data_IF_176201743334
#
_entry.id   IF_176201743334
#
_cell.length_a   1.000
_cell.length_b   1.000
_cell.length_c   1.000
_cell.angle_alpha   90.00
_cell.angle_beta   90.00
_cell.angle_gamma   90.00
#
_symmetry.space_group_name_H-M   'P 1'
#
loop_
_entity.id
_entity.type
_entity.pdbx_description
1 polymer ?
#
# COMPACT_ATOMS: atom_id res chain seq x y z
N UNK A 1 10.43 17.54 -7.40
CA UNK A 1 10.74 18.64 -7.14
C UNK A 1 9.40 19.30 -7.15
N UNK A 2 8.42 19.06 -6.75
CA UNK A 2 6.97 20.44 -6.22
C UNK A 2 6.66 19.57 -5.08
N UNK A 3 6.86 20.85 -4.35
CA UNK A 3 6.35 20.88 -2.91
C UNK A 3 5.25 21.61 -2.80
N UNK A 4 4.60 20.23 -1.99
CA UNK A 4 3.19 20.64 -1.52
C UNK A 4 3.11 22.35 -0.68
N UNK A 5 2.52 23.38 -1.12
CA UNK A 5 2.27 24.77 -0.75
C UNK A 5 1.57 24.37 0.76
N UNK A 6 2.10 24.80 1.64
CA UNK A 6 1.22 25.02 2.71
C UNK A 6 0.80 26.58 2.69
N UNK A 7 -0.55 26.83 2.93
CA UNK A 7 -1.10 28.09 2.33
C UNK A 7 -1.55 28.77 4.29
N UNK A 8 -0.65 29.89 4.32
CA UNK A 8 -1.01 30.70 5.23
C UNK A 8 -2.12 31.47 4.79
N UNK A 9 -3.66 31.21 5.62
CA UNK A 9 -4.18 32.11 5.47
C UNK A 9 -4.75 33.02 6.66
N UNK A 10 -4.39 34.17 6.38
CA UNK A 10 -4.26 34.98 7.20
C UNK A 10 -6.50 35.38 7.25
N UNK A 11 -7.03 35.26 8.03
CA UNK A 11 -8.14 36.65 8.65
C UNK A 11 -8.13 37.40 8.58
N UNK A 12 -8.95 38.41 7.85
CA UNK A 12 -8.87 39.73 7.92
C UNK A 12 -9.20 40.54 9.55
N UNK A 13 -9.86 39.51 10.03
CA UNK A 13 -10.60 40.14 11.36
C UNK A 13 -9.86 39.48 12.70
N UNK A 14 -8.49 38.48 12.68
CA UNK A 14 -8.23 37.75 13.76
C UNK A 14 -6.94 37.37 13.25
N UNK A 15 -5.97 38.06 14.49
CA UNK A 15 -5.00 37.66 14.67
C UNK A 15 -3.79 36.41 14.81
N UNK A 16 -4.63 35.38 14.37
CA UNK A 16 -4.21 34.05 14.48
C UNK A 16 -4.03 33.75 12.81
N UNK A 17 -3.11 33.45 12.02
CA UNK A 17 -2.75 33.00 10.81
C UNK A 17 -3.01 31.24 11.30
N UNK A 18 -3.90 30.57 10.17
CA UNK A 18 -4.47 29.54 10.37
C UNK A 18 -4.00 28.59 8.92
N UNK A 19 -3.13 27.36 9.07
CA UNK A 19 -2.63 26.86 7.65
C UNK A 19 -3.68 25.69 7.84
N UNK A 20 -3.54 25.37 6.40
CA UNK A 20 -4.23 24.25 5.75
C UNK A 20 -3.64 23.48 5.01
N UNK A 21 -4.00 22.43 4.53
CA UNK A 21 -2.94 21.71 3.84
C UNK A 21 -3.42 21.44 2.84
N UNK A 22 -3.22 21.85 1.17
CA UNK A 22 -4.00 22.10 -0.03
C UNK A 22 -3.48 20.93 -0.84
N UNK A 23 -3.69 20.45 -1.37
CA UNK A 23 -3.74 19.09 -2.20
C UNK A 23 -4.32 19.16 -3.59
N UNK A 24 -2.96 19.59 -4.79
CA UNK A 24 -4.13 20.07 -5.96
C UNK A 24 -4.67 19.15 -6.68
N UNK A 25 -5.68 18.83 -7.15
CA UNK A 25 -6.37 18.12 -8.14
C UNK A 25 -6.88 17.01 -7.54
N UNK A 26 -8.27 16.36 -7.57
CA UNK A 26 -8.36 14.68 -7.42
C UNK A 26 -7.81 13.99 -8.93
N UNK A 27 -6.77 13.81 -8.76
CA UNK A 27 -6.30 12.02 -9.37
C UNK A 27 -5.54 11.78 -8.40
N UNK A 28 -5.48 10.98 -7.94
CA UNK A 28 -5.27 9.52 -6.21
C UNK A 28 -3.88 9.08 -6.88
N UNK A 29 -2.68 9.28 -5.90
CA UNK A 29 -1.40 8.88 -6.26
C UNK A 29 -0.37 10.26 -6.48
N UNK A 30 -0.67 10.98 -5.02
CA UNK A 30 1.22 11.44 -5.04
C UNK A 30 0.98 12.03 -3.61
N UNK A 31 2.09 11.07 -2.69
CA UNK A 31 2.24 12.00 -1.34
C UNK A 31 1.49 12.21 0.05
N UNK A 32 1.96 11.47 1.08
CA UNK A 32 2.01 11.87 2.52
C UNK A 32 3.02 10.76 2.94
N UNK A 33 4.21 10.66 3.88
CA UNK A 33 4.69 11.51 4.05
C UNK A 33 4.17 13.08 4.50
N UNK A 34 3.87 13.23 5.58
CA UNK A 34 3.37 15.05 5.94
C UNK A 34 4.24 15.80 5.51
N UNK A 35 4.32 16.32 4.49
CA UNK A 35 5.06 17.21 3.77
C UNK A 35 5.69 18.22 4.68
N UNK A 36 5.19 18.37 6.04
CA UNK A 36 5.24 19.55 6.68
C UNK A 36 6.39 18.74 8.20
N UNK A 37 6.54 17.83 8.34
CA UNK A 37 7.57 16.59 9.03
C UNK A 37 8.52 15.44 8.32
N UNK A 38 9.53 16.43 8.23
CA UNK A 38 11.24 15.31 8.07
C UNK A 38 11.49 14.31 9.15
N UNK A 39 10.65 13.83 8.84
CA UNK A 39 10.83 12.53 9.71
C UNK A 39 12.37 11.64 9.98
N UNK A 40 13.19 11.72 8.76
CA UNK A 40 14.84 11.83 9.47
C UNK A 40 15.40 12.76 9.92
N UNK A 41 14.82 13.86 10.20
CA UNK A 41 15.16 15.27 11.39
C UNK A 41 14.14 15.33 12.48
N UNK A 42 13.14 14.25 12.63
CA UNK A 42 12.39 14.65 13.39
C UNK A 42 12.76 13.45 14.61
N UNK A 43 13.27 13.67 15.46
CA UNK A 43 13.68 12.51 16.48
C UNK A 43 12.89 12.92 17.77
N UNK A 44 12.12 11.81 18.78
CA UNK A 44 11.54 12.43 19.65
C UNK A 44 12.48 11.62 20.63
N UNK A 45 12.64 11.10 21.91
CA UNK A 45 13.59 10.84 23.00
C UNK A 45 12.54 10.80 24.35
N UNK A 46 12.52 9.83 24.27
CA UNK A 46 11.14 9.49 25.92
C UNK A 46 12.43 9.07 26.96
N UNK A 47 13.52 9.38 26.31
CA UNK A 47 14.30 8.88 27.74
C UNK A 47 14.40 9.58 28.95
N UNK A 48 14.33 10.79 29.24
CA UNK A 48 13.98 11.68 30.39
C UNK A 48 12.32 11.56 31.48
N UNK A 49 11.80 10.25 30.81
CA UNK A 49 10.99 9.76 31.73
C UNK A 49 11.82 8.98 33.01
N UNK A 50 12.14 9.88 33.48
CA UNK A 50 12.15 9.25 35.17
C UNK A 50 10.75 8.68 35.95
N UNK A 51 10.64 7.47 35.48
CA UNK A 51 9.23 6.60 35.79
C UNK A 51 8.09 7.38 36.07
N UNK A 52 7.13 7.97 35.27
CA UNK A 52 6.42 8.63 35.77
C UNK A 52 5.65 7.31 36.31
N UNK A 53 5.43 8.05 37.68
CA UNK A 53 4.52 6.66 38.09
C UNK A 53 3.11 6.65 37.81
N UNK A 54 3.81 5.71 36.86
CA UNK A 54 1.98 5.15 35.59
C UNK A 54 0.67 5.01 36.56
N UNK A 55 1.16 4.30 37.49
CA UNK A 55 0.05 4.03 38.55
C UNK A 55 -0.64 5.35 38.99
N UNK A 56 -0.17 6.59 38.85
CA UNK A 56 -0.70 7.84 39.95
C UNK A 56 -1.26 9.20 39.05
N UNK A 57 -1.10 8.69 37.66
CA UNK A 57 -1.42 9.99 36.94
C UNK A 57 -1.72 9.23 35.15
N UNK A 58 -1.96 8.09 34.94
CA UNK A 58 -2.70 7.75 33.83
C UNK A 58 -3.80 7.93 32.97
N UNK A 59 -4.20 9.50 33.07
CA UNK A 59 -5.07 10.37 33.15
C UNK A 59 -4.72 11.17 32.12
N UNK A 60 -3.78 11.78 31.56
CA UNK A 60 -3.41 12.75 30.45
C UNK A 60 -2.46 11.99 29.65
N UNK A 61 -2.70 12.72 28.70
CA UNK A 61 -1.51 12.75 27.18
C UNK A 61 -0.01 12.65 27.76
N UNK A 62 0.88 11.84 27.74
CA UNK A 62 2.51 12.72 27.39
C UNK A 62 3.00 13.11 26.76
N UNK A 63 2.99 14.28 26.24
CA UNK A 63 3.65 14.76 25.08
C UNK A 63 5.23 14.99 24.96
N UNK A 64 6.01 14.79 24.03
CA UNK A 64 7.40 14.98 24.27
C UNK A 64 8.03 15.54 23.33
N UNK A 65 8.50 16.92 23.36
CA UNK A 65 8.85 18.11 22.53
C UNK A 65 10.40 17.28 21.68
N UNK A 66 10.34 17.11 20.36
CA UNK A 66 11.50 17.21 19.42
C UNK A 66 12.59 18.02 19.77
N UNK A 67 13.26 17.51 20.56
CA UNK A 67 14.91 18.14 20.32
C UNK A 67 15.57 19.03 19.62
N UNK A 68 15.14 17.98 18.62
CA UNK A 68 15.56 18.89 17.12
C UNK A 68 14.86 20.39 16.80
N UNK A 69 13.31 20.34 17.10
CA UNK A 69 12.26 21.40 16.68
C UNK A 69 11.61 21.33 17.75
N UNK A 70 11.36 21.75 19.22
CA UNK A 70 10.39 22.12 19.69
C UNK A 70 9.04 22.37 19.89
N UNK A 71 8.75 22.59 18.04
CA UNK A 71 7.50 23.17 18.00
C UNK A 71 6.61 21.91 17.51
N UNK A 72 7.77 20.77 17.17
CA UNK A 72 6.95 19.63 17.41
C UNK A 72 6.84 18.54 18.74
N UNK A 73 5.55 18.02 18.54
CA UNK A 73 5.28 17.19 20.37
C UNK A 73 5.28 16.22 19.85
N UNK A 74 4.94 14.77 20.49
CA UNK A 74 4.86 13.32 20.14
C UNK A 74 4.66 12.77 21.64
N UNK A 75 2.77 11.85 20.71
CA UNK A 75 2.59 11.28 22.34
C UNK A 75 2.14 9.83 21.31
N UNK A 76 1.87 9.05 22.77
CA UNK A 76 1.45 7.57 22.17
C UNK A 76 0.34 7.08 23.64
N UNK A 77 -0.42 7.06 22.75
CA UNK A 77 -1.62 6.72 23.61
C UNK A 77 -2.30 5.10 23.05
N UNK A 78 -3.61 5.02 24.03
CA UNK A 78 -4.33 3.56 24.37
C UNK A 78 -5.31 4.12 23.48
N UNK A 79 -6.44 3.66 23.23
CA UNK A 79 -7.89 3.97 22.88
C UNK A 79 -8.88 4.63 23.22
N UNK A 80 -8.28 4.84 24.69
CA UNK A 80 -9.14 5.51 25.35
C UNK A 80 -8.61 7.26 25.17
N UNK A 81 -7.57 7.32 24.54
CA UNK A 81 -6.82 8.61 24.58
C UNK A 81 -5.82 8.46 25.87
N UNK A 82 -5.10 8.01 26.68
CA UNK A 82 -4.21 7.66 27.86
C UNK A 82 -3.31 7.16 27.40
N UNK A 83 -2.20 7.98 27.89
CA UNK A 83 -0.46 7.45 27.81
C UNK A 83 -0.48 6.02 28.04
N UNK A 84 0.94 5.13 27.08
CA UNK A 84 0.70 3.94 27.31
C UNK A 84 2.23 4.20 27.83
N UNK A 85 2.48 2.69 28.85
CA UNK A 85 3.51 2.52 29.53
C UNK A 85 4.89 2.27 28.34
N UNK A 86 5.94 2.27 28.75
CA UNK A 86 6.90 1.91 28.32
C UNK A 86 6.98 0.56 28.05
N UNK A 87 7.23 -0.34 26.77
CA UNK A 87 6.91 -1.35 26.27
C UNK A 87 5.22 -1.81 25.63
N UNK A 88 5.02 -1.15 26.01
CA UNK A 88 3.44 -1.08 25.34
C UNK A 88 2.99 -0.80 24.23
N UNK A 89 2.50 -1.29 23.05
CA UNK A 89 1.80 -0.81 22.35
C UNK A 89 0.24 0.35 22.06
N UNK A 90 0.89 1.44 21.41
CA UNK A 90 -0.13 2.12 21.21
C UNK A 90 -0.37 3.58 19.77
N UNK A 91 -1.03 4.04 19.66
CA UNK A 91 -1.08 5.03 18.61
C UNK A 91 -0.16 6.02 18.90
N UNK A 92 0.47 6.41 17.93
CA UNK A 92 1.36 7.69 17.55
C UNK A 92 0.43 8.97 17.23
N UNK A 93 0.86 9.92 18.35
CA UNK A 93 0.17 11.39 17.81
C UNK A 93 1.07 12.32 17.70
N UNK A 94 0.90 13.17 16.92
CA UNK A 94 1.79 14.71 16.60
C UNK A 94 0.82 15.55 17.36
N UNK A 95 1.52 16.55 17.81
CA UNK A 95 1.27 18.01 18.67
C UNK A 95 2.04 18.97 18.21
N UNK A 96 1.69 19.93 18.93
CA UNK A 96 2.92 21.03 18.48
C UNK A 96 2.38 22.44 17.86
N UNK A 97 3.04 23.43 17.72
CA UNK A 97 2.55 24.95 16.87
C UNK A 97 2.53 24.66 15.78
N UNK A 98 3.07 23.65 15.21
CA UNK A 98 3.50 23.73 13.41
C UNK A 98 2.53 22.77 13.30
N UNK A 99 1.37 21.97 13.58
CA UNK A 99 0.28 21.51 13.35
C UNK A 99 -1.25 21.88 12.14
N UNK A 100 -1.19 21.74 11.63
CA UNK A 100 -2.14 22.54 10.49
C UNK A 100 -3.62 21.61 11.20
N UNK A 101 -4.59 23.19 10.55
CA UNK A 101 -5.94 22.59 11.16
C UNK A 101 -6.54 21.47 10.90
N UNK A 102 -6.17 20.98 9.42
CA UNK A 102 -7.05 20.04 8.76
C UNK A 102 -6.34 20.27 7.45
N UNK A 103 -7.63 18.90 6.42
CA UNK A 103 -7.38 19.31 4.86
C UNK A 103 -7.84 20.01 4.24
N UNK A 104 -7.29 20.81 3.08
CA UNK A 104 -8.13 22.09 2.20
C UNK A 104 -9.35 21.43 1.77
N UNK A 105 -10.36 21.55 2.02
CA UNK A 105 -11.46 20.95 1.06
C UNK A 105 -12.16 19.77 1.53
N UNK A 106 -11.55 19.08 2.35
CA UNK A 106 -12.26 17.61 2.83
C UNK A 106 -12.40 17.77 4.71
N UNK A 107 -13.34 18.14 5.02
CA UNK A 107 -14.20 18.55 6.44
C UNK A 107 -14.12 16.85 6.91
N UNK A 108 -14.62 15.82 6.36
CA UNK A 108 -15.18 14.69 6.63
C UNK A 108 -12.74 14.25 7.02
N UNK A 109 -12.26 14.06 6.61
CA UNK A 109 -10.88 13.39 6.52
C UNK A 109 -10.15 14.33 7.75
N UNK A 110 -10.32 15.83 7.76
CA UNK A 110 -9.68 16.36 8.86
C UNK A 110 -10.37 16.08 10.23
N UNK A 111 -11.55 15.78 10.29
CA UNK A 111 -12.26 15.81 11.55
C UNK A 111 -11.82 14.70 12.23
N UNK A 112 -11.33 13.59 11.03
CA UNK A 112 -10.68 11.98 11.16
C UNK A 112 -9.12 12.60 11.79
N UNK A 113 -8.75 12.67 11.16
CA UNK A 113 -7.29 13.13 11.59
C UNK A 113 -6.93 14.35 12.50
N UNK A 114 -7.00 15.42 12.43
CA UNK A 114 -7.04 16.29 13.16
C UNK A 114 -8.09 16.51 14.51
N UNK A 115 -8.07 15.83 15.46
CA UNK A 115 -9.16 15.65 17.02
C UNK A 115 -8.40 17.28 17.95
N UNK A 116 -9.10 17.35 19.15
CA UNK A 116 -8.81 18.21 20.04
C UNK A 116 -7.57 17.40 20.63
N UNK A 117 -6.50 18.25 21.48
CA UNK A 117 -5.95 18.13 21.91
C UNK A 117 -6.41 17.14 23.17
N UNK A 118 -6.07 15.59 23.43
CA UNK A 118 -6.92 15.53 24.92
C UNK A 118 -6.42 16.09 26.49
N UNK A 119 -5.14 16.30 25.86
CA UNK A 119 -4.44 16.95 27.24
C UNK A 119 -5.17 18.48 27.69
N UNK A 120 -5.15 19.16 26.73
CA UNK A 120 -5.65 20.59 26.22
C UNK A 120 -6.70 21.08 25.32
N UNK A 121 -7.63 21.49 26.13
CA UNK A 121 -9.39 21.67 25.31
C UNK A 121 -8.70 22.59 24.56
N UNK A 122 -8.43 22.45 22.92
CA UNK A 122 -7.92 23.62 22.08
C UNK A 122 -7.22 23.44 21.13
N UNK A 123 -5.93 22.68 21.37
CA UNK A 123 -4.97 22.90 19.91
C UNK A 123 -5.58 21.42 19.59
N UNK A 124 -5.10 21.55 17.69
CA UNK A 124 -5.61 20.63 17.16
C UNK A 124 -4.39 19.60 17.34
N UNK A 125 -4.31 18.30 17.32
CA UNK A 125 -3.74 17.19 17.35
C UNK A 125 -3.71 15.89 16.17
N UNK A 126 -2.36 15.58 15.33
CA UNK A 126 -2.54 15.20 14.27
C UNK A 126 -2.27 13.62 14.77
N UNK A 127 -3.85 12.48 14.21
CA UNK A 127 -3.69 11.10 14.71
C UNK A 127 -2.60 10.27 13.01
N UNK A 128 -1.43 10.14 13.48
CA UNK A 128 -0.62 9.20 12.47
C UNK A 128 -1.45 8.20 11.98
N UNK A 129 -2.54 7.34 12.61
CA UNK A 129 -2.57 5.83 12.22
C UNK A 129 -1.54 4.79 12.99
N UNK A 130 0.00 5.63 13.14
CA UNK A 130 0.52 4.67 13.42
C UNK A 130 1.22 3.93 14.72
N UNK A 131 1.02 2.41 14.74
CA UNK A 131 1.27 2.07 16.11
C UNK A 131 2.52 1.78 16.41
N UNK A 132 2.59 2.28 17.61
CA UNK A 132 4.42 2.32 18.23
C UNK A 132 4.68 2.22 19.68
N UNK A 133 5.55 1.71 19.69
CA UNK A 133 5.85 1.18 21.42
C UNK A 133 7.00 1.86 21.46
N UNK A 134 7.02 2.41 22.97
CA UNK A 134 8.24 3.21 23.44
C UNK A 134 8.98 2.48 23.61
N UNK A 135 10.84 2.30 23.78
CA UNK A 135 11.51 1.37 23.72
C UNK A 135 12.12 1.77 24.99
N UNK A 136 12.74 0.66 25.97
CA UNK A 136 13.07 1.48 27.27
C UNK A 136 14.42 2.65 27.20
N UNK A 137 14.81 2.50 25.88
CA UNK A 137 15.84 3.78 25.91
C UNK A 137 15.17 4.97 25.07
N UNK A 138 13.80 4.98 25.22
CA UNK A 138 13.02 5.96 24.96
C UNK A 138 13.11 6.21 23.29
N UNK A 139 13.50 5.33 22.37
CA UNK A 139 13.02 5.87 21.12
C UNK A 139 11.50 5.07 20.69
N UNK A 140 11.45 5.68 19.55
CA UNK A 140 10.18 4.74 18.96
C UNK A 140 10.43 3.56 18.30
N UNK A 141 9.84 2.47 18.57
CA UNK A 141 9.72 1.09 17.85
C UNK A 141 8.21 0.83 16.95
N UNK A 142 8.20 0.97 15.70
CA UNK A 142 7.31 0.70 14.96
C UNK A 142 6.30 -0.39 14.64
N UNK A 143 5.12 -0.53 15.08
CA UNK A 143 4.36 -2.14 14.92
C UNK A 143 3.59 -2.70 13.70
N UNK A 144 3.32 -1.24 12.87
CA UNK A 144 2.32 -1.26 11.97
C UNK A 144 1.30 0.04 12.13
N UNK A 145 0.53 0.19 11.35
CA UNK A 145 -0.80 0.73 11.47
C UNK A 145 -2.05 0.04 11.70
N UNK A 146 -2.71 1.31 12.73
CA UNK A 146 -3.95 1.34 12.91
C UNK A 146 -5.10 0.96 12.19
N UNK A 147 -4.91 1.68 10.89
CA UNK A 147 -5.78 1.68 9.83
C UNK A 147 -5.02 0.33 9.11
N UNK A 148 -5.63 -0.47 8.03
CA UNK A 148 -5.22 -1.24 7.04
C UNK A 148 -4.44 -0.74 6.30
N UNK A 149 -3.97 0.49 6.09
CA UNK A 149 -2.49 0.99 5.17
C UNK A 149 -1.09 0.17 5.23
N UNK A 150 -1.07 -0.26 3.71
CA UNK A 150 0.43 -1.07 3.43
C UNK A 150 1.23 0.01 2.69
N UNK A 151 2.43 -0.81 2.66
CA UNK A 151 3.48 0.32 2.11
C UNK A 151 3.45 -1.24 0.74
N UNK A 152 3.39 -1.68 -0.37
CA UNK A 152 3.57 -2.06 -1.21
C UNK A 152 4.62 -1.83 -2.37
N UNK A 153 5.97 -2.84 -1.94
CA UNK A 153 7.03 -1.82 -3.61
C UNK A 153 7.46 -0.44 -3.28
N UNK A 154 7.25 0.01 -1.65
CA UNK A 154 7.66 1.09 -1.42
C UNK A 154 6.53 2.41 -1.73
N UNK A 155 5.05 1.76 -2.35
CA UNK A 155 4.50 2.67 -2.46
C UNK A 155 2.97 2.42 -1.28
N UNK A 156 2.26 3.65 -1.27
CA UNK A 156 1.50 3.54 -0.30
C UNK A 156 0.01 3.09 -0.92
N UNK A 157 -0.26 1.81 -0.48
CA UNK A 157 -1.68 1.29 -0.84
C UNK A 157 -2.96 0.77 0.20
N UNK A 158 -3.73 1.39 0.20
CA UNK A 158 -5.10 1.13 1.24
C UNK A 158 -5.97 0.21 0.35
N UNK A 159 -5.85 -1.12 1.47
CA UNK A 159 -6.67 -2.72 0.67
C UNK A 159 -8.40 -1.86 0.26
N UNK A 160 -8.74 -1.12 1.12
CA UNK A 160 -10.10 -0.67 0.46
C UNK A 160 -10.23 0.21 -0.72
N UNK A 161 -8.98 0.92 -1.27
CA UNK A 161 -9.07 1.13 -1.83
C UNK A 161 -8.96 0.37 -3.16
N UNK A 162 -8.60 -0.49 -3.11
CA UNK A 162 -8.59 -1.85 -4.17
C UNK A 162 -10.04 -2.80 -4.37
N UNK A 163 -10.49 -2.43 -3.10
CA UNK A 163 -11.75 -3.42 -3.04
C UNK A 163 -12.64 -2.31 -3.11
N UNK A 164 -12.58 -1.46 -3.47
CA UNK A 164 -13.83 -0.13 -4.30
C UNK A 164 -13.77 -0.18 -5.90
N UNK A 165 -11.73 -0.21 -6.31
CA UNK A 165 -12.11 -1.04 -7.84
C UNK A 165 -12.57 -2.13 -8.10
N UNK A 166 -12.27 -2.96 -7.18
CA UNK A 166 -12.90 -4.65 -7.27
C UNK A 166 -14.25 -4.46 -7.42
N UNK A 167 -15.03 -4.25 -6.41
CA UNK A 167 -16.52 -3.62 -6.42
C UNK A 167 -16.96 -2.87 -7.57
N UNK A 168 -16.26 -2.18 -8.21
CA UNK A 168 -16.53 -1.60 -9.53
C UNK A 168 -16.57 -2.57 -10.61
N UNK A 169 -16.23 -4.08 -11.16
CA UNK A 169 -15.95 -4.42 -11.87
C UNK A 169 -17.85 -5.01 -11.96
N UNK A 170 -18.64 -5.60 -12.97
CA UNK A 170 -19.63 -5.41 -13.57
C UNK A 170 -20.31 -6.43 -12.79
N UNK A 171 -19.62 -7.84 -12.69
CA UNK A 171 -19.71 -9.21 -12.19
C UNK A 171 -19.69 -9.35 -10.54
N UNK A 172 -19.02 -8.26 -9.97
CA UNK A 172 -18.19 -8.28 -8.95
C UNK A 172 -19.50 -7.90 -7.43
N UNK A 173 -20.20 -8.92 -6.65
CA UNK A 173 -21.25 -8.67 -5.87
C UNK A 173 -20.28 -7.92 -4.53
N UNK A 174 -18.95 -8.51 -3.72
CA UNK A 174 -18.62 -8.14 -2.99
C UNK A 174 -16.96 -8.46 -3.23
N UNK A 175 -16.44 -7.83 -2.27
CA UNK A 175 -14.84 -7.53 -2.42
C UNK A 175 -13.79 -7.36 -0.83
N UNK A 176 -12.78 -8.18 -1.32
CA UNK A 176 -12.37 -8.50 0.35
C UNK A 176 -10.64 -8.57 0.29
N UNK A 177 -9.91 -7.44 0.43
CA UNK A 177 -7.99 -7.45 -0.09
C UNK A 177 -7.39 -7.35 1.47
N UNK A 178 -6.93 -8.21 1.19
CA UNK A 178 -5.91 -8.89 2.73
C UNK A 178 -4.37 -8.32 1.89
N UNK A 179 -3.90 -8.26 2.93
CA UNK A 179 -2.05 -8.06 3.04
C UNK A 179 -1.83 -9.28 2.95
N UNK A 180 -0.60 -9.80 2.50
CA UNK A 180 -0.06 -11.17 2.58
C UNK A 180 1.87 -11.00 2.68
N UNK A 181 2.64 -11.59 3.14
CA UNK A 181 4.22 -11.20 3.61
C UNK A 181 4.63 -12.60 2.94
N UNK A 182 5.21 -12.71 1.26
CA UNK A 182 5.65 -13.83 0.68
C UNK A 182 6.82 -14.27 1.53
N UNK A 183 7.46 -15.43 0.56
CA UNK A 183 8.49 -15.76 1.38
C UNK A 183 10.37 -15.26 1.62
N UNK A 184 9.87 -14.13 1.10
CA UNK A 184 10.80 -13.13 0.61
C UNK A 184 10.81 -11.65 1.68
N UNK A 185 9.70 -11.56 2.39
CA UNK A 185 9.76 -10.89 3.58
C UNK A 185 8.55 -9.62 2.71
N UNK A 186 8.05 -9.44 1.29
CA UNK A 186 7.89 -8.64 1.01
C UNK A 186 6.41 -8.46 0.69
N UNK A 187 5.64 -7.24 1.53
CA UNK A 187 4.19 -7.12 1.31
C UNK A 187 3.41 -7.39 -0.20
N UNK A 188 2.38 -7.70 -0.45
CA UNK A 188 1.64 -8.04 -1.35
C UNK A 188 0.23 -8.00 -1.05
N UNK A 189 -0.71 -7.93 -2.32
CA UNK A 189 -2.14 -8.18 -1.74
C UNK A 189 -2.75 -9.35 -2.58
N UNK A 190 -3.62 -10.03 -1.89
CA UNK A 190 -4.65 -10.79 -2.11
C UNK A 190 -5.62 -10.54 -2.27
N UNK A 191 -6.93 -10.99 -2.91
CA UNK A 191 -7.98 -10.64 -2.97
C UNK A 191 -9.04 -11.99 -3.08
N UNK A 192 -10.30 -11.53 -2.33
CA UNK A 192 -11.25 -12.66 -2.37
C UNK A 192 -12.11 -11.83 -2.91
N UNK A 193 -13.11 -12.21 -4.00
CA UNK A 193 -14.16 -11.58 -4.34
C UNK A 193 -15.61 -12.85 -4.67
N UNK A 194 -16.75 -12.19 -4.76
CA UNK A 194 -17.80 -12.84 -4.82
C UNK A 194 -18.82 -12.40 -6.06
N UNK A 195 -19.24 -13.41 -6.64
CA UNK A 195 -19.81 -13.13 -8.04
C UNK A 195 -21.32 -12.79 -7.69
N UNK A 196 -21.96 -12.00 -8.78
CA UNK A 196 -23.30 -11.51 -8.75
C UNK A 196 -23.76 -12.72 -9.10
N UNK A 197 -25.38 -12.86 -8.45
CA UNK A 197 -25.88 -14.13 -8.64
C UNK A 197 -26.37 -14.00 -10.42
N UNK A 198 -25.90 -15.46 -11.14
CA UNK A 198 -26.00 -15.76 -12.81
C UNK A 198 -24.68 -15.54 -13.19
N UNK A 199 -23.89 -14.76 -12.40
CA UNK A 199 -22.66 -14.02 -13.34
C UNK A 199 -21.77 -15.37 -13.28
N UNK A 200 -20.49 -15.24 -14.44
CA UNK A 200 -19.81 -16.61 -14.95
C UNK A 200 -17.98 -15.75 -14.58
N UNK A 201 -17.88 -15.23 -13.15
CA UNK A 201 -16.94 -15.04 -12.69
C UNK A 201 -15.79 -15.22 -12.33
N UNK A 202 -14.09 -15.15 -13.27
CA UNK A 202 -13.20 -16.02 -12.86
C UNK A 202 -11.71 -15.51 -12.40
N UNK A 203 -11.06 -15.95 -11.71
CA UNK A 203 -10.00 -14.85 -10.48
C UNK A 203 -9.14 -14.21 -12.19
N UNK A 204 -9.28 -14.65 -13.37
CA UNK A 204 -8.44 -14.33 -14.54
C UNK A 204 -8.60 -12.70 -15.18
N UNK A 205 -10.84 -13.11 -15.28
CA UNK A 205 -11.30 -12.02 -16.00
C UNK A 205 -11.19 -10.83 -14.92
N UNK A 206 -10.95 -10.93 -13.45
CA UNK A 206 -10.85 -9.85 -12.35
C UNK A 206 -9.94 -9.37 -12.36
N UNK A 207 -8.37 -10.02 -13.09
CA UNK A 207 -7.24 -10.01 -12.59
C UNK A 207 -6.34 -8.63 -13.52
N UNK A 208 -7.27 -9.53 -15.12
CA UNK A 208 -7.41 -8.55 -16.13
C UNK A 208 -7.69 -7.10 -16.19
N UNK A 209 -9.09 -7.27 -15.55
CA UNK A 209 -9.91 -5.77 -15.31
C UNK A 209 -8.96 -4.95 -14.55
N UNK A 210 -8.83 -5.52 -12.93
CA UNK A 210 -7.57 -4.73 -12.14
C UNK A 210 -6.36 -4.31 -12.55
N UNK A 211 -5.60 -4.88 -13.81
CA UNK A 211 -4.27 -4.09 -14.67
C UNK A 211 -4.92 -3.04 -15.32
N UNK A 212 -6.39 -2.89 -15.64
CA UNK A 212 -7.05 -2.08 -16.89
C UNK A 212 -6.92 -0.57 -15.75
N UNK A 213 -7.41 -0.65 -14.69
CA UNK A 213 -8.48 0.04 -13.50
C UNK A 213 -7.08 0.91 -12.69
N UNK A 214 -5.86 0.05 -12.12
CA UNK A 214 -5.05 0.58 -10.85
C UNK A 214 -3.23 0.39 -11.84
N UNK A 215 -2.99 0.94 -10.82
CA UNK A 215 -1.46 0.48 -11.25
C UNK A 215 -0.70 -0.36 -10.78
N UNK A 216 0.01 -0.87 -11.19
CA UNK A 216 0.84 -2.00 -10.93
C UNK A 216 0.74 -2.80 -9.69
N UNK A 217 1.59 -2.03 -9.02
CA UNK A 217 1.85 -1.94 -6.92
C UNK A 217 0.34 -2.60 -6.27
N UNK A 218 -0.98 -2.11 -6.82
CA UNK A 218 -2.20 -2.25 -5.97
C UNK A 218 -2.52 -3.63 -6.77
N UNK A 219 -2.34 -3.43 -8.10
CA UNK A 219 -2.69 -5.28 -8.41
C UNK A 219 -2.65 -6.44 -7.77
N UNK A 220 -3.63 -6.83 -7.03
CA UNK A 220 -3.48 -8.04 -6.23
C UNK A 220 -2.58 -9.13 -6.57
N UNK A 221 -1.69 -9.89 -6.06
CA UNK A 221 -0.67 -10.99 -6.32
C UNK A 221 -1.81 -12.02 -7.03
N UNK A 222 -2.79 -12.71 -6.17
CA UNK A 222 -3.93 -13.24 -6.03
C UNK A 222 -5.30 -13.06 -5.93
N UNK A 223 -5.80 -13.58 -6.75
CA UNK A 223 -7.88 -13.60 -6.78
C UNK A 223 -8.38 -15.02 -6.12
N UNK A 224 -8.89 -15.22 -5.46
CA UNK A 224 -9.91 -16.24 -5.26
C UNK A 224 -11.39 -15.90 -5.41
N UNK A 225 -11.86 -16.62 -6.24
CA UNK A 225 -13.82 -16.60 -6.03
C UNK A 225 -14.06 -17.43 -5.16
N UNK A 226 -15.07 -16.86 -4.29
CA UNK A 226 -16.11 -17.35 -3.31
C UNK A 226 -16.78 -17.37 -3.55
N UNK A 227 -18.24 -18.56 -3.25
CA UNK A 227 -19.79 -18.39 -3.29
C UNK A 227 -20.04 -17.02 -2.10
N UNK A 228 -19.69 -16.94 -1.08
CA UNK A 228 -19.83 -15.90 -0.24
C UNK A 228 -18.55 -15.39 0.62
N UNK A 229 -18.96 -14.69 1.50
CA UNK A 229 -17.91 -14.45 2.99
C UNK A 229 -18.22 -15.26 3.71
N UNK A 230 -17.36 -16.20 4.44
CA UNK A 230 -17.08 -16.77 5.67
C UNK A 230 -17.78 -15.20 7.16
N UNK A 231 -19.10 -14.99 7.69
CA UNK A 231 -19.53 -14.26 8.69
C UNK A 231 -19.23 -14.56 10.19
N UNK A 232 -18.54 -13.93 10.86
CA UNK A 232 -18.85 -14.00 12.04
C UNK A 232 -20.34 -14.07 12.74
N UNK A 233 -20.22 -14.16 14.17
CA UNK A 233 -21.33 -14.00 14.67
C UNK A 233 -22.16 -12.61 14.92
N UNK A 234 -21.61 -11.66 14.16
CA UNK A 234 -21.65 -10.30 14.36
C UNK A 234 -21.93 -9.45 12.81
N UNK A 235 -22.27 -11.13 11.76
CA UNK A 235 -22.00 -10.22 10.28
C UNK A 235 -21.17 -9.79 9.98
N UNK A 236 -19.96 -9.42 10.40
CA UNK A 236 -19.10 -9.29 9.64
C UNK A 236 -17.77 -10.61 8.82
N UNK A 237 -17.37 -9.86 7.91
CA UNK A 237 -16.21 -10.84 7.49
C UNK A 237 -15.31 -11.90 8.84
N UNK A 238 -15.22 -13.01 8.72
CA UNK A 238 -14.47 -13.69 9.57
C UNK A 238 -13.07 -14.20 9.17
N UNK A 239 -11.98 -13.43 8.99
CA UNK A 239 -10.70 -13.35 8.64
C UNK A 239 -10.35 -14.31 8.93
N UNK A 240 -10.26 -15.50 9.79
CA UNK A 240 -9.49 -16.82 9.74
C UNK A 240 -10.64 -17.65 9.78
N UNK A 241 -11.86 -17.40 8.72
CA UNK A 241 -12.27 -18.72 7.85
C UNK A 241 -12.39 -18.50 6.82
N UNK A 242 -11.48 -17.69 6.28
CA UNK A 242 -11.24 -17.56 4.52
C UNK A 242 -9.79 -18.17 4.02
N UNK A 243 -10.61 -19.06 3.24
CA UNK A 243 -9.50 -20.23 2.95
C UNK A 243 -8.20 -19.46 2.45
N UNK A 244 -6.85 -20.19 2.89
CA UNK A 244 -5.83 -20.10 1.98
C UNK A 244 -5.81 -19.73 0.85
N UNK A 245 -4.97 -18.80 0.21
CA UNK A 245 -4.66 -18.36 -1.11
C UNK A 245 -3.34 -19.27 -1.63
N UNK A 246 -3.03 -20.66 -1.52
CA UNK A 246 -1.91 -20.80 -2.21
C UNK A 246 -1.31 -20.40 -3.53
N UNK A 247 -1.34 -19.29 -3.58
CA UNK A 247 -0.04 -19.16 -4.60
C UNK A 247 0.53 -20.02 -5.15
N UNK A 248 1.23 -21.64 -4.64
CA UNK A 248 1.80 -22.90 -5.30
C UNK A 248 0.94 -23.86 -5.42
N UNK A 249 -0.16 -23.18 -5.98
CA UNK A 249 -1.06 -23.87 -6.83
C UNK A 249 -1.14 -23.87 -8.10
N UNK A 250 0.56 -24.47 -8.80
CA UNK A 250 0.61 -24.45 -10.13
C UNK A 250 -0.47 -25.39 -10.57
N UNK A 251 -1.30 -24.43 -11.39
CA UNK A 251 -1.88 -25.24 -12.52
C UNK A 251 -0.70 -25.57 -13.45
N UNK A 252 -0.54 -26.70 -13.35
CA UNK A 252 -0.02 -28.03 -14.45
C UNK A 252 -0.82 -27.86 -15.09
N UNK A 253 -1.32 -26.92 -16.08
CA UNK A 253 -2.34 -27.07 -17.02
C UNK A 253 -1.34 -27.78 -18.16
N UNK A 254 -1.14 -29.06 -18.44
CA UNK A 254 -0.97 -29.50 -19.73
C UNK A 254 -0.89 -28.69 -20.33
N UNK A 255 -0.33 -27.79 -21.49
CA UNK A 255 -0.49 -27.60 -22.81
C UNK A 255 1.20 -27.69 -23.16
N UNK A 256 1.42 -28.61 -23.12
CA UNK A 256 3.38 -29.14 -22.96
C UNK A 256 2.85 -29.43 -24.81
N UNK A 257 1.91 -29.39 -25.66
CA UNK A 257 2.07 -29.98 -26.69
C UNK A 257 3.25 -28.69 -27.78
N UNK A 258 2.57 -27.34 -27.79
CA UNK A 258 3.57 -26.45 -29.18
C UNK A 258 3.79 -24.81 -28.16
N UNK A 259 4.83 -25.42 -27.27
CA UNK A 259 6.12 -24.22 -26.88
C UNK A 259 7.09 -24.30 -28.08
N UNK A 260 6.87 -23.03 -28.92
CA UNK A 260 7.67 -22.81 -30.10
C UNK A 260 9.05 -22.20 -29.68
N UNK A 261 10.04 -22.25 -30.44
CA UNK A 261 11.18 -21.84 -30.03
C UNK A 261 11.18 -20.24 -29.45
N UNK A 262 10.26 -19.38 -29.58
CA UNK A 262 10.29 -17.87 -28.88
C UNK A 262 9.84 -18.45 -27.60
N UNK A 263 8.36 -18.89 -27.78
CA UNK A 263 8.12 -19.20 -26.41
C UNK A 263 8.91 -19.92 -25.29
N UNK A 264 9.91 -20.77 -25.69
CA UNK A 264 10.74 -21.56 -24.68
C UNK A 264 11.97 -20.21 -24.32
N UNK A 265 12.22 -19.21 -25.62
CA UNK A 265 13.19 -18.38 -25.04
C UNK A 265 12.96 -17.20 -23.92
N UNK A 266 11.38 -16.99 -24.33
CA UNK A 266 11.22 -15.85 -23.38
C UNK A 266 10.99 -16.48 -21.97
N UNK A 267 10.08 -17.89 -21.91
CA UNK A 267 10.45 -18.75 -20.83
C UNK A 267 11.96 -18.36 -20.13
N UNK A 268 12.73 -18.88 -20.54
CA UNK A 268 14.23 -19.07 -19.86
C UNK A 268 14.55 -17.92 -19.61
N UNK A 269 14.78 -16.52 -20.45
CA UNK A 269 14.43 -15.40 -20.04
C UNK A 269 14.28 -15.26 -18.35
N UNK A 270 12.62 -15.00 -18.42
CA UNK A 270 12.18 -15.07 -17.28
C UNK A 270 12.86 -15.75 -16.06
N UNK A 271 13.00 -16.96 -16.60
CA UNK A 271 13.32 -18.04 -15.27
C UNK A 271 14.87 -17.25 -14.99
N UNK A 272 15.74 -17.31 -15.75
CA UNK A 272 16.97 -16.61 -15.33
C UNK A 272 16.78 -15.46 -14.51
N UNK A 273 16.25 -14.49 -14.88
CA UNK A 273 15.85 -13.39 -14.32
C UNK A 273 15.62 -13.72 -12.90
N UNK A 274 14.38 -14.03 -12.22
CA UNK A 274 13.76 -14.12 -11.47
C UNK A 274 14.59 -15.61 -10.51
N UNK A 275 15.49 -16.45 -11.27
CA UNK A 275 15.89 -17.25 -10.15
C UNK A 275 15.16 -18.61 -10.18
N UNK A 276 14.24 -18.59 -11.14
CA UNK A 276 12.46 -19.76 -10.71
C UNK A 276 12.52 -20.59 -11.98
N UNK A 277 11.73 -21.39 -11.37
CA UNK A 277 10.69 -22.20 -12.62
C UNK A 277 9.85 -21.49 -12.81
N UNK A 278 9.52 -21.32 -14.56
CA UNK A 278 8.27 -20.51 -15.04
C UNK A 278 7.80 -21.45 -16.06
N UNK A 279 6.18 -21.11 -16.06
CA UNK A 279 5.23 -21.66 -16.62
C UNK A 279 4.68 -21.13 -17.63
N UNK A 280 3.98 -21.20 -19.05
CA UNK A 280 3.54 -20.52 -19.82
C UNK A 280 1.90 -19.57 -18.76
N UNK A 281 1.19 -20.24 -18.00
CA UNK A 281 0.02 -19.60 -17.25
C UNK A 281 0.88 -18.65 -16.38
N UNK A 282 2.17 -18.68 -15.81
CA UNK A 282 2.76 -17.58 -14.83
C UNK A 282 2.75 -16.33 -15.17
N UNK A 283 2.44 -15.36 -14.23
CA UNK A 283 2.87 -13.91 -14.38
C UNK A 283 4.19 -13.55 -13.47
N UNK A 284 4.97 -12.60 -14.18
CA UNK A 284 6.29 -12.06 -13.80
C UNK A 284 6.21 -12.13 -12.31
N UNK A 285 5.38 -10.87 -12.38
CA UNK A 285 5.01 -10.15 -10.85
C UNK A 285 4.76 -11.31 -9.84
N UNK A 286 4.02 -11.66 -10.41
CA UNK A 286 3.47 -13.22 -9.52
C UNK A 286 4.40 -13.80 -8.78
N UNK A 287 5.62 -14.34 -9.70
CA UNK A 287 6.70 -14.90 -9.12
C UNK A 287 7.50 -14.26 -8.72
N UNK A 288 7.20 -13.20 -8.41
CA UNK A 288 8.31 -12.11 -7.48
C UNK A 288 8.95 -11.24 -7.93
N UNK A 289 9.14 -11.25 -9.70
CA UNK A 289 9.64 -10.04 -10.09
C UNK A 289 9.24 -8.66 -9.45
N UNK A 290 10.24 -7.61 -10.18
CA UNK A 290 10.61 -6.59 -9.62
C UNK A 290 10.99 -5.79 -10.95
N UNK A 291 10.72 -4.05 -10.70
CA UNK A 291 11.58 -3.48 -11.66
C UNK A 291 12.78 -3.82 -12.64
N UNK A 292 13.68 -4.15 -11.64
CA UNK A 292 15.08 -4.28 -11.92
C UNK A 292 15.17 -5.70 -12.83
N UNK A 293 14.62 -6.51 -12.18
CA UNK A 293 14.18 -8.32 -12.79
C UNK A 293 13.69 -7.88 -14.24
N UNK A 294 12.66 -7.03 -13.96
CA UNK A 294 11.89 -6.72 -15.09
C UNK A 294 12.60 -6.18 -16.21
N UNK A 295 13.59 -4.69 -16.18
CA UNK A 295 14.82 -4.17 -17.12
C UNK A 295 15.34 -5.48 -17.29
N UNK A 296 16.22 -6.35 -17.15
CA UNK A 296 17.03 -7.56 -17.05
C UNK A 296 15.94 -8.16 -18.10
N UNK A 297 15.03 -8.55 -17.96
CA UNK A 297 14.03 -9.45 -18.95
C UNK A 297 13.60 -8.65 -20.42
N UNK A 298 13.22 -7.04 -20.25
CA UNK A 298 13.31 -6.26 -21.31
C UNK A 298 14.81 -6.25 -22.39
N UNK A 299 15.60 -6.44 -21.97
CA UNK A 299 17.20 -5.68 -22.28
C UNK A 299 17.19 -7.66 -23.25
N UNK A 300 17.02 -8.65 -22.42
CA UNK A 300 16.88 -9.74 -23.36
C UNK A 300 16.59 -10.27 -24.44
N UNK A 301 15.18 -9.75 -23.94
CA UNK A 301 13.88 -9.52 -24.93
C UNK A 301 14.10 -8.90 -26.36
N UNK A 302 14.78 -7.66 -25.93
CA UNK A 302 14.86 -6.74 -27.32
C UNK A 302 15.86 -7.16 -28.23
N UNK A 303 17.20 -8.21 -27.84
CA UNK A 303 17.67 -9.03 -28.53
C UNK A 303 17.11 -10.16 -29.38
N UNK A 304 15.63 -10.76 -29.44
CA UNK A 304 15.21 -11.06 -30.39
C UNK A 304 14.65 -10.58 -31.17
N UNK A 305 14.00 -9.72 -30.91
CA UNK A 305 13.12 -8.95 -30.98
C UNK A 305 13.01 -7.29 -31.70
N UNK A 306 14.13 -6.55 -31.25
CA UNK A 306 14.32 -5.14 -31.77
C UNK A 306 13.87 -4.66 -30.71
N UNK A 307 14.82 -3.26 -30.63
CA UNK A 307 14.39 -1.94 -29.55
C UNK A 307 13.43 -1.71 -29.29
N UNK A 308 12.02 -1.85 -30.27
CA UNK A 308 10.93 -1.20 -30.24
C UNK A 308 9.64 -2.05 -29.24
N UNK A 309 10.45 -3.22 -28.34
CA UNK A 309 9.68 -3.49 -27.16
C UNK A 309 10.69 -2.57 -26.06
N UNK A 310 9.20 -2.37 -25.25
CA UNK A 310 9.69 -1.44 -23.94
C UNK A 310 9.25 -1.75 -22.68
N UNK A 311 9.95 -1.42 -21.64
CA UNK A 311 9.65 -1.80 -20.27
C UNK A 311 7.96 -1.32 -20.39
N UNK A 312 7.49 -0.09 -20.41
CA UNK A 312 5.86 0.32 -20.24
C UNK A 312 5.36 -0.86 -21.08
N UNK A 313 6.07 -1.49 -22.31
CA UNK A 313 4.93 -2.83 -22.99
C UNK A 313 4.99 -4.05 -22.11
N UNK A 314 6.28 -3.97 -21.80
CA UNK A 314 6.84 -5.52 -20.46
C UNK A 314 5.46 -5.04 -19.60
N UNK A 315 5.21 -3.97 -19.13
CA UNK A 315 4.30 -4.10 -17.73
C UNK A 315 2.58 -4.42 -18.24
N UNK A 316 2.15 -3.93 -19.37
CA UNK A 316 1.44 -4.28 -19.98
C UNK A 316 0.95 -5.76 -20.23
N UNK A 317 1.76 -6.58 -20.38
CA UNK A 317 1.99 -7.86 -20.56
C UNK A 317 2.65 -8.97 -19.72
N UNK A 318 2.97 -8.76 -18.49
CA UNK A 318 3.65 -9.39 -17.53
C UNK A 318 3.07 -10.97 -17.52
N UNK A 319 1.70 -11.44 -17.83
CA UNK A 319 1.78 -12.71 -18.22
C UNK A 319 2.57 -13.67 -19.10
N UNK A 320 3.10 -14.54 -18.90
CA UNK A 320 4.27 -15.17 -19.48
C UNK A 320 3.61 -15.69 -20.70
N UNK A 321 2.51 -16.32 -21.45
CA UNK A 321 1.84 -16.56 -22.53
C UNK A 321 1.64 -14.69 -23.14
N UNK A 322 0.90 -13.48 -22.49
CA UNK A 322 0.80 -12.85 -23.12
C UNK A 322 2.24 -11.95 -23.50
N UNK A 323 3.35 -12.19 -22.65
CA UNK A 323 4.78 -11.50 -23.57
C UNK A 323 4.95 -12.37 -24.26
N UNK A 324 4.90 -13.72 -24.51
CA UNK A 324 5.34 -14.29 -25.84
C UNK A 324 4.63 -14.08 -27.09
N UNK A 325 3.32 -14.14 -26.88
CA UNK A 325 2.37 -13.43 -28.33
C UNK A 325 2.71 -11.99 -28.38
N UNK A 326 3.45 -10.86 -27.48
CA UNK A 326 3.98 -9.54 -27.54
C UNK A 326 5.32 -9.73 -28.04
N UNK A 327 6.55 -10.76 -28.34
CA UNK A 327 7.41 -10.62 -28.40
C UNK A 327 7.18 -11.38 -30.08
N UNK A 328 6.71 -12.31 -30.61
CA UNK A 328 6.02 -12.66 -31.57
C UNK A 328 5.57 -11.39 -32.51
N UNK A 329 4.67 -10.62 -32.56
CA UNK A 329 4.39 -9.54 -32.88
C UNK A 329 5.44 -8.59 -33.19
N UNK A 330 5.70 -8.62 -32.42
CA UNK A 330 7.36 -7.26 -32.72
C UNK A 330 8.47 -7.98 -33.74
N UNK A 331 8.41 -9.18 -33.77
CA UNK A 331 9.37 -9.95 -34.31
C UNK A 331 8.76 -9.95 -36.39
N UNK A 332 7.58 -10.09 -35.93
CA UNK A 332 6.67 -10.42 -37.41
C UNK A 332 6.95 -8.80 -38.20
N UNK A 333 6.78 -7.91 -37.11
CA UNK A 333 6.55 -6.63 -37.64
C UNK A 333 8.28 -6.09 -38.31
N UNK A 334 9.50 -6.95 -37.62
CA UNK A 334 10.86 -6.65 -38.13
C UNK A 334 11.27 -7.30 -39.47
N UNK A 335 10.76 -8.57 -39.65
CA UNK A 335 10.47 -9.07 -40.81
C UNK A 335 10.00 -8.66 -42.04
N UNK A 336 8.93 -7.64 -41.66
CA UNK A 336 8.49 -6.89 -42.62
C UNK A 336 9.15 -5.38 -43.06
N UNK A 337 9.96 -5.21 -42.30
CA UNK A 337 10.76 -3.44 -42.81
C UNK A 337 12.26 -4.25 -43.81
N UNK A 338 12.52 -5.23 -43.35
CA UNK A 338 13.41 -5.34 -44.13
C UNK A 338 13.30 -6.21 -45.74
#
# INVERSE_FOLDING_TARGET
LELCQAYQFTHKNSAQSVSYLSVPGHRSGRFMNSPLIDWDRVKFDFTQTANPDYSQNANSVHWKASPADPSFMAAVVDERMKAVPIGVPGELLIGGTKIVQGYLNDPEQSRKHFIPDPATSGAAVFRTGDRVRIRSDGQLEFHGRLDDQVKIRGFRTEPAEVESVLGSHPDVADALVTVAVDEHGDTTLNAYVVGKPGSNISSTTVMKYMRQQVPFYQVPQAIQVLDRFPLNRNGKVDHSMLPAINLRTRIHETAVEHIDEVGRSVIAIVGEALGAEVCLSDDFFALGGDSLSAMRVVVRIQELCGPAFTIIEFFDHSGIEALIERVRLHMESVETEE
#
